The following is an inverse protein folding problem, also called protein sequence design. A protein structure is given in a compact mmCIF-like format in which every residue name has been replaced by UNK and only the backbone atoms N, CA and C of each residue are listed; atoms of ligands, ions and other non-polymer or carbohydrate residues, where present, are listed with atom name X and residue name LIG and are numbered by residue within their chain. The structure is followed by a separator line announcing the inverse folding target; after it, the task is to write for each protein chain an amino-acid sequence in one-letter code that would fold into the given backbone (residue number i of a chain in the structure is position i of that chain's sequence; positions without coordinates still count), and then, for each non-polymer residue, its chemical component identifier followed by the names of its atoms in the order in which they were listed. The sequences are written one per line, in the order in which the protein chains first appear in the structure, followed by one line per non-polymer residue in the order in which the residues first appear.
data_IF_489328272171
#
_entry.id   IF_489328272171
#
_cell.length_a   1.000
_cell.length_b   1.000
_cell.length_c   1.000
_cell.angle_alpha   90.00
_cell.angle_beta   90.00
_cell.angle_gamma   90.00
#
_symmetry.space_group_name_H-M   'P 1'
#
loop_
_entity.id
_entity.type
_entity.pdbx_description
1 polymer ?
#
# COMPACT_ATOMS: atom_id res chain seq x y z
N UNK A 1 4.29 -7.81 16.23
CA UNK A 1 3.00 -7.12 15.57
C UNK A 1 3.45 -5.71 15.13
N UNK A 2 2.75 -5.59 14.33
CA UNK A 2 2.76 -3.76 13.75
C UNK A 2 1.97 -2.81 14.07
N UNK A 3 0.73 -3.28 14.62
CA UNK A 3 -0.54 -2.79 15.12
C UNK A 3 -1.21 -3.44 16.60
N UNK A 4 0.03 -3.97 17.02
CA UNK A 4 -0.12 -4.64 19.06
C UNK A 4 -1.53 -5.62 19.08
N UNK A 5 -1.34 -6.05 20.10
CA UNK A 5 -2.74 -6.78 20.51
C UNK A 5 -2.87 -6.71 21.82
N UNK A 6 -4.34 -6.96 21.86
CA UNK A 6 -4.75 -6.60 23.07
C UNK A 6 -5.82 -5.35 23.98
N UNK A 7 -6.04 -5.06 24.72
CA UNK A 7 -6.88 -3.81 24.99
C UNK A 7 -6.49 -3.14 24.27
N UNK A 8 -4.98 -2.65 24.03
CA UNK A 8 -4.89 -1.12 23.27
C UNK A 8 -4.62 -1.82 21.91
N UNK A 9 -4.80 -2.30 21.23
CA UNK A 9 -4.82 -2.25 19.88
C UNK A 9 -4.88 -1.30 19.10
N UNK A 10 -4.58 -1.24 17.94
CA UNK A 10 -4.74 -0.14 16.73
C UNK A 10 -6.19 0.09 16.62
N UNK A 11 -6.66 1.23 16.71
CA UNK A 11 -8.20 0.93 16.28
C UNK A 11 -8.57 1.30 14.52
N UNK A 12 -7.51 1.81 14.02
CA UNK A 12 -7.19 2.34 12.49
C UNK A 12 -6.70 0.46 11.95
N UNK A 13 -6.41 -0.47 12.67
CA UNK A 13 -5.62 -1.84 12.00
C UNK A 13 -6.61 -2.21 11.06
N UNK A 14 -7.81 -2.32 11.19
CA UNK A 14 -9.23 -2.39 9.87
C UNK A 14 -9.05 -1.69 8.96
N UNK A 15 -9.37 -0.31 9.47
CA UNK A 15 -8.90 0.57 8.14
C UNK A 15 -7.93 0.61 7.49
N UNK A 16 -6.49 0.83 7.68
CA UNK A 16 -5.24 0.50 7.31
C UNK A 16 -5.30 -0.86 6.03
N UNK A 17 -5.44 -1.82 6.99
CA UNK A 17 -5.64 -3.15 5.82
C UNK A 17 -6.28 -2.92 4.92
N UNK A 18 -7.83 -2.69 4.70
CA UNK A 18 -8.71 -2.12 3.59
C UNK A 18 -8.45 -1.36 2.64
N UNK A 19 -7.41 -0.17 2.88
CA UNK A 19 -7.30 0.89 2.35
C UNK A 19 -5.76 0.09 1.73
N UNK A 20 -4.75 -0.57 2.32
CA UNK A 20 -3.66 -1.04 1.87
C UNK A 20 -4.27 -2.14 1.07
N UNK A 21 -5.05 -3.10 1.24
CA UNK A 21 -5.45 -4.08 0.01
C UNK A 21 -6.19 -3.92 -0.79
N UNK A 22 -6.95 -2.56 -1.03
CA UNK A 22 -7.61 -2.06 -2.03
C UNK A 22 -6.67 -1.44 -3.16
N UNK A 23 -5.19 -0.43 -2.80
CA UNK A 23 -4.75 0.10 -3.58
C UNK A 23 -3.71 -0.75 -3.94
N UNK A 24 -2.96 -1.76 -3.29
CA UNK A 24 -2.39 -3.20 -3.62
C UNK A 24 -3.13 -3.83 -4.35
N UNK A 25 -4.53 -4.09 -4.93
CA UNK A 25 -4.79 -4.80 -5.79
C UNK A 25 -5.15 -4.49 -7.57
N UNK A 26 -5.22 -2.59 -7.01
CA UNK A 26 -5.46 -1.96 -8.00
C UNK A 26 -3.92 -1.94 -8.83
N UNK A 27 -2.90 -1.83 -7.97
CA UNK A 27 -1.27 -1.53 -8.59
C UNK A 27 -1.27 -3.12 -9.03
N UNK A 28 -1.81 -4.29 -8.62
CA UNK A 28 -0.79 -5.55 -9.20
C UNK A 28 -2.20 -5.94 -10.44
N UNK A 29 -3.05 -5.46 -10.63
CA UNK A 29 -4.25 -5.75 -11.80
C UNK A 29 -3.60 -5.28 -12.69
N UNK A 30 -2.61 -3.71 -12.66
CA UNK A 30 -2.99 -2.96 -14.26
C UNK A 30 -1.17 -2.91 -14.28
N UNK A 31 -0.49 -3.17 -12.86
CA UNK A 31 1.48 -2.96 -12.96
C UNK A 31 2.17 -4.13 -13.19
N UNK A 32 2.91 -4.42 -13.40
CA UNK A 32 4.01 -5.39 -13.46
C UNK A 32 5.30 -5.18 -12.75
N UNK A 33 5.18 -5.60 -11.47
CA UNK A 33 6.75 -5.10 -10.80
C UNK A 33 7.95 -5.78 -11.44
N UNK A 34 8.60 -5.19 -11.93
CA UNK A 34 10.30 -5.24 -12.10
C UNK A 34 10.98 -4.84 -11.50
N UNK A 35 12.39 -5.66 -11.15
CA UNK A 35 13.41 -4.81 -10.39
C UNK A 35 14.00 -3.91 -10.67
N UNK A 36 14.52 -3.07 -10.31
CA UNK A 36 15.16 -1.73 -10.65
C UNK A 36 16.94 -1.85 -10.35
N UNK A 37 17.49 -1.40 -11.21
CA UNK A 37 19.09 -1.69 -10.97
C UNK A 37 19.64 -1.52 -10.01
N UNK A 38 19.04 -0.60 -9.50
CA UNK A 38 19.59 -0.68 -7.72
C UNK A 38 18.65 -0.81 -6.46
N UNK A 39 17.97 -2.10 -6.70
CA UNK A 39 17.72 -2.60 -5.58
C UNK A 39 18.55 -3.91 -5.42
N UNK A 40 18.71 -3.69 -3.48
CA UNK A 40 19.12 -4.79 -3.32
C UNK A 40 18.50 -5.89 -3.09
N UNK A 41 18.36 -7.25 -3.29
CA UNK A 41 18.16 -8.79 -3.05
C UNK A 41 18.73 -9.10 -2.30
N UNK A 42 19.14 -9.43 -0.79
CA UNK A 42 17.93 -9.47 -0.21
C UNK A 42 17.96 -8.11 0.69
N UNK A 43 17.28 -7.37 0.56
CA UNK A 43 16.81 -6.17 1.18
C UNK A 43 17.45 -5.76 2.80
N UNK A 44 18.27 -5.21 2.70
CA UNK A 44 19.61 -4.82 4.05
C UNK A 44 18.65 -3.26 4.42
N UNK A 45 18.33 -4.00 6.06
CA UNK A 45 17.66 -2.67 6.83
C UNK A 45 18.63 -1.74 7.27
N UNK A 46 18.65 -0.67 7.14
CA UNK A 46 19.04 0.14 7.55
C UNK A 46 19.18 0.45 9.44
N UNK A 47 19.90 0.41 10.06
CA UNK A 47 19.98 0.73 11.06
C UNK A 47 20.06 2.10 11.85
N UNK A 48 19.88 2.66 11.39
CA UNK A 48 20.09 4.35 11.67
C UNK A 48 19.04 5.02 11.30
N UNK A 49 17.97 4.54 12.61
CA UNK A 49 16.61 5.85 12.76
C UNK A 49 15.33 4.92 13.25
N UNK A 50 14.60 5.71 13.46
CA UNK A 50 13.38 5.77 14.00
C UNK A 50 12.18 4.63 13.18
N UNK A 51 12.37 5.52 12.01
CA UNK A 51 12.02 4.43 10.45
C UNK A 51 12.33 3.42 10.35
N UNK A 52 12.12 2.04 9.87
CA UNK A 52 12.93 1.04 9.59
C UNK A 52 12.57 1.80 7.82
N UNK A 53 13.90 1.59 7.23
CA UNK A 53 14.27 2.04 5.93
C UNK A 53 15.23 1.09 5.23
N UNK A 54 15.22 0.66 3.89
CA UNK A 54 15.96 0.12 3.28
C UNK A 54 17.37 0.89 2.94
N UNK A 55 18.50 -0.01 2.99
CA UNK A 55 19.47 0.77 3.13
C UNK A 55 19.70 1.30 1.08
N UNK A 56 20.07 2.36 0.74
CA UNK A 56 20.09 2.68 -0.61
C UNK A 56 18.89 2.75 -1.16
N UNK A 57 17.92 2.67 -0.31
CA UNK A 57 16.88 3.29 -1.15
C UNK A 57 15.99 1.56 -2.03
N UNK A 58 15.11 1.32 -2.06
CA UNK A 58 13.76 0.96 -2.75
C UNK A 58 13.94 1.55 -4.28
N UNK A 59 14.36 0.54 -5.05
CA UNK A 59 13.86 1.14 -6.67
C UNK A 59 12.93 -0.25 -7.25
N UNK A 60 11.85 0.10 -7.96
CA UNK A 60 10.90 -0.48 -8.47
C UNK A 60 10.40 -0.18 -10.29
N UNK A 61 10.74 -0.86 -11.11
CA UNK A 61 10.05 -0.04 -12.38
C UNK A 61 8.70 -1.07 -12.33
N UNK A 62 7.42 -0.30 -12.82
CA UNK A 62 6.47 -0.21 -13.00
C UNK A 62 6.45 -0.11 -14.78
N UNK A 63 5.50 -1.84 -15.02
CA UNK A 63 5.29 -1.74 -16.57
C UNK A 63 4.27 -2.37 -16.29
N UNK A 64 3.16 -1.08 -17.29
CA UNK A 64 1.75 -1.44 -17.27
C UNK A 64 1.90 -3.24 -17.99
N UNK A 65 0.69 -3.35 -17.52
CA UNK A 65 -0.09 -4.82 -18.06
C UNK A 65 -1.42 -4.75 -18.67
N UNK A 66 -1.25 -4.45 -19.97
CA UNK A 66 -2.40 -4.35 -20.87
C UNK A 66 -3.93 -5.07 -20.95
N UNK A 67 -4.03 -5.11 -19.73
CA UNK A 67 -5.15 -6.28 -19.02
C UNK A 67 -6.22 -5.49 -19.54
N UNK A 68 -7.11 -4.97 -20.45
CA UNK A 68 -8.24 -4.51 -20.77
C UNK A 68 -9.23 -4.47 -19.98
N UNK A 69 -9.46 -5.23 -18.67
CA UNK A 69 -10.87 -6.05 -18.45
C UNK A 69 -10.20 -6.60 -16.76
N UNK A 70 -10.53 -5.20 -15.59
CA UNK A 70 -11.60 -5.51 -14.70
C UNK A 70 -11.94 -4.13 -14.67
N UNK A 71 -13.25 -4.62 -14.90
CA UNK A 71 -14.36 -3.77 -13.85
C UNK A 71 -14.34 -2.50 -13.17
N UNK A 72 -14.48 -1.51 -13.64
CA UNK A 72 -15.23 -0.18 -12.95
C UNK A 72 -15.89 -0.35 -12.40
N UNK A 73 -15.89 -0.90 -11.20
CA UNK A 73 -17.01 -0.67 -9.67
C UNK A 73 -15.44 -0.79 -8.55
N UNK A 74 -15.26 0.51 -8.30
CA UNK A 74 -15.24 0.42 -6.78
C UNK A 74 -17.00 0.71 -6.53
N UNK A 75 -17.17 -0.20 -5.41
CA UNK A 75 -18.46 0.00 -4.56
C UNK A 75 -18.39 1.44 -4.13
N UNK A 76 -19.13 2.58 -5.01
CA UNK A 76 -19.53 3.76 -4.57
C UNK A 76 -19.48 4.04 -3.05
N UNK A 77 -19.91 3.11 -2.35
CA UNK A 77 -19.61 2.88 -0.68
C UNK A 77 -18.57 3.62 -0.44
N UNK A 78 -17.27 3.40 -1.09
CA UNK A 78 -16.04 3.60 -0.43
C UNK A 78 -15.48 5.76 -0.91
N UNK A 79 -16.21 5.93 -1.73
CA UNK A 79 -16.46 7.34 -2.48
C UNK A 79 -16.68 8.00 -1.16
N UNK A 80 -18.09 7.62 -1.23
CA UNK A 80 -18.81 8.02 -0.35
C UNK A 80 -18.29 8.62 1.05
N UNK A 81 -17.50 8.03 1.67
CA UNK A 81 -16.65 7.66 2.99
C UNK A 81 -15.30 8.68 2.71
N UNK A 82 -14.71 8.52 2.05
CA UNK A 82 -13.93 9.67 1.50
C UNK A 82 -14.33 11.01 1.36
N UNK A 83 -15.38 11.39 0.85
CA UNK A 83 -15.92 12.42 0.91
C UNK A 83 -17.01 12.89 2.10
N UNK A 84 -17.11 11.92 2.23
CA UNK A 84 -17.66 12.68 3.84
C UNK A 84 -16.75 13.00 4.94
N UNK A 85 -15.50 12.35 5.05
CA UNK A 85 -14.21 12.42 6.07
C UNK A 85 -13.72 14.09 5.74
N UNK A 86 -13.64 14.56 4.61
CA UNK A 86 -13.23 15.55 3.61
C UNK A 86 -14.30 17.02 3.99
N UNK A 87 -15.92 16.82 4.65
CA UNK A 87 -16.59 17.60 4.89
C UNK A 87 -16.77 17.97 6.01
N UNK A 88 -16.49 17.31 7.50
CA UNK A 88 -16.34 17.68 8.48
C UNK A 88 -14.54 18.39 9.04
N UNK A 89 -14.77 19.35 8.69
CA UNK A 89 -13.95 20.21 8.97
C UNK A 89 -14.52 22.19 8.36
#
# INVERSE_FOLDING_TARGET
MPFGVGPRKCIANRFGLMETKSILYYLLCDFTFRKGERSQIPIILDKSGFQVKAKGGCWIKLVENNTEEHGRQMPTFCFQFTLLQMKIR
#
